data_IF_372953265581
#
_entry.id   IF_372953265581
#
_cell.length_a   1.000
_cell.length_b   1.000
_cell.length_c   1.000
_cell.angle_alpha   90.00
_cell.angle_beta   90.00
_cell.angle_gamma   90.00
#
_symmetry.space_group_name_H-M   'P 1'
#
loop_
_entity.id
_entity.type
_entity.pdbx_description
1 polymer ?
#
# COMPACT_ATOMS: atom_id res chain seq x y z
N UNK A 1 -44.00 0.26 97.06
CA UNK A 1 -44.89 0.90 96.69
C UNK A 1 -46.30 0.41 96.12
N UNK A 2 -46.35 -0.79 97.26
CA UNK A 2 -47.78 -0.79 96.77
C UNK A 2 -48.67 -0.78 97.71
N UNK A 3 -49.42 1.00 97.73
CA UNK A 3 -50.61 1.14 98.59
C UNK A 3 -51.51 1.06 97.77
N UNK A 4 -52.66 1.34 98.32
CA UNK A 4 -53.89 2.11 97.55
C UNK A 4 -54.07 3.41 98.21
N UNK A 5 -54.57 3.80 96.82
CA UNK A 5 -54.60 5.30 96.98
C UNK A 5 -56.13 5.09 95.93
N UNK A 6 -56.82 6.69 96.15
CA UNK A 6 -57.65 6.90 95.14
C UNK A 6 -57.77 8.54 94.83
N UNK A 7 -57.40 8.49 93.14
CA UNK A 7 -56.91 10.18 92.87
C UNK A 7 -57.27 10.04 91.83
N UNK A 8 -58.27 11.31 91.14
CA UNK A 8 -58.31 11.38 89.92
C UNK A 8 -57.59 12.73 89.24
N UNK A 9 -56.89 12.27 88.29
CA UNK A 9 -55.89 13.69 87.73
C UNK A 9 -56.71 13.77 86.43
N UNK A 10 -56.68 15.42 85.90
CA UNK A 10 -57.08 15.90 84.98
C UNK A 10 -56.20 16.70 84.15
N UNK A 11 -56.34 16.62 83.14
CA UNK A 11 -55.45 17.35 82.18
C UNK A 11 -56.48 18.56 82.03
N UNK A 12 -55.61 19.58 81.56
CA UNK A 12 -55.87 20.49 80.88
C UNK A 12 -57.00 20.88 79.32
N UNK A 13 -56.99 19.91 79.09
CA UNK A 13 -58.28 19.63 77.89
C UNK A 13 -59.66 18.67 78.29
N UNK A 14 -59.38 18.95 80.07
CA UNK A 14 -60.44 17.84 80.50
C UNK A 14 -60.44 16.54 80.33
N UNK A 15 -59.81 16.19 80.05
CA UNK A 15 -59.68 14.39 79.98
C UNK A 15 -58.95 13.59 81.78
N UNK A 16 -59.49 12.82 81.77
CA UNK A 16 -59.78 12.56 83.15
C UNK A 16 -58.93 11.08 83.47
N UNK A 17 -58.23 10.44 84.05
CA UNK A 17 -57.92 9.53 84.83
C UNK A 17 -57.98 8.91 86.46
N UNK A 18 -58.22 7.83 86.72
CA UNK A 18 -58.52 7.48 88.19
C UNK A 18 -57.70 6.39 88.55
N UNK A 19 -57.05 6.56 89.28
CA UNK A 19 -55.64 5.62 89.75
C UNK A 19 -55.67 4.86 91.41
N UNK A 20 -56.30 3.96 91.21
CA UNK A 20 -56.45 2.67 92.56
C UNK A 20 -55.13 2.41 93.41
N UNK A 21 -54.02 2.37 92.25
CA UNK A 21 -52.70 2.03 92.91
C UNK A 21 -51.61 3.42 93.24
N UNK A 22 -50.24 3.13 94.15
CA UNK A 22 -49.56 4.52 93.95
C UNK A 22 -48.44 4.14 92.89
N UNK A 23 -48.30 2.88 92.77
CA UNK A 23 -47.40 2.77 91.59
C UNK A 23 -47.97 2.27 90.21
N UNK A 24 -49.10 2.56 89.82
CA UNK A 24 -49.88 2.64 88.40
C UNK A 24 -49.69 4.12 88.55
N UNK A 25 -50.20 4.74 89.36
CA UNK A 25 -50.06 6.55 89.42
C UNK A 25 -48.63 6.81 88.80
N UNK A 26 -47.41 6.15 89.86
CA UNK A 26 -46.19 6.53 89.73
C UNK A 26 -45.40 6.41 88.12
N UNK A 27 -45.75 5.60 87.45
CA UNK A 27 -45.53 4.73 86.20
C UNK A 27 -45.92 5.40 85.20
N UNK A 28 -47.25 6.17 85.64
CA UNK A 28 -47.92 6.93 84.75
C UNK A 28 -47.66 8.61 84.59
N UNK A 29 -46.80 8.88 85.73
CA UNK A 29 -46.47 10.05 85.83
C UNK A 29 -44.61 10.35 85.51
N UNK A 30 -44.80 9.31 85.60
CA UNK A 30 -42.80 9.00 85.32
C UNK A 30 -43.04 9.08 83.70
N UNK A 31 -43.56 8.12 83.30
CA UNK A 31 -43.78 8.03 81.37
C UNK A 31 -44.33 9.51 80.71
N UNK A 32 -44.98 10.54 81.38
CA UNK A 32 -44.97 12.04 80.83
C UNK A 32 -44.25 12.67 81.24
N UNK A 33 -43.38 12.60 82.41
CA UNK A 33 -42.11 13.41 82.78
C UNK A 33 -41.44 12.99 82.23
N UNK A 34 -41.12 12.05 81.59
CA UNK A 34 -39.99 11.73 80.64
C UNK A 34 -40.04 11.82 78.76
N UNK A 35 -41.50 11.74 78.63
CA UNK A 35 -42.13 12.59 77.31
C UNK A 35 -41.62 14.18 77.39
N UNK A 36 -42.04 14.51 78.48
CA UNK A 36 -42.23 16.31 78.44
C UNK A 36 -40.73 16.49 78.54
N UNK A 37 -40.13 16.08 79.27
CA UNK A 37 -38.52 16.16 79.87
C UNK A 37 -37.61 16.15 78.04
N UNK A 38 -38.04 15.35 77.47
CA UNK A 38 -37.46 15.45 75.84
C UNK A 38 -37.96 16.30 74.91
N UNK A 39 -39.33 16.59 75.08
CA UNK A 39 -39.58 17.78 74.25
C UNK A 39 -38.74 19.21 74.72
N UNK A 40 -39.10 19.03 75.83
CA UNK A 40 -38.20 20.58 76.56
C UNK A 40 -36.82 20.55 76.33
N UNK A 41 -36.08 19.31 76.11
CA UNK A 41 -34.30 19.20 76.15
C UNK A 41 -34.51 20.17 74.54
N UNK A 42 -34.95 19.03 73.46
CA UNK A 42 -35.20 20.06 72.24
C UNK A 42 -35.31 21.62 71.95
N UNK A 43 -35.83 22.24 73.25
CA UNK A 43 -35.81 23.35 72.79
C UNK A 43 -34.29 24.25 73.13
N UNK A 44 -34.16 25.25 72.25
CA UNK A 44 -32.77 25.89 72.51
C UNK A 44 -32.28 26.53 74.01
N UNK A 45 -31.16 26.36 74.51
CA UNK A 45 -31.23 26.50 75.56
C UNK A 45 -31.11 28.38 76.46
N UNK A 46 -32.09 29.10 75.47
CA UNK A 46 -31.96 30.16 75.50
C UNK A 46 -33.31 31.29 75.26
N UNK A 47 -34.53 30.23 75.02
CA UNK A 47 -36.04 30.92 75.11
C UNK A 47 -36.55 31.26 76.48
N UNK A 48 -36.65 32.28 76.62
CA UNK A 48 -36.91 33.11 77.95
C UNK A 48 -38.17 32.28 78.59
N UNK A 49 -39.24 32.56 77.55
CA UNK A 49 -40.73 32.18 77.67
C UNK A 49 -41.01 31.08 77.39
N UNK A 50 -40.78 29.84 77.82
CA UNK A 50 -41.23 28.39 77.98
C UNK A 50 -42.79 27.99 78.35
N UNK A 51 -43.82 27.44 77.48
CA UNK A 51 -45.04 27.76 77.41
C UNK A 51 -45.56 26.39 78.43
N UNK A 52 -46.77 26.68 79.30
CA UNK A 52 -46.88 25.67 80.78
C UNK A 52 -47.17 24.56 80.38
N UNK A 53 -47.32 23.93 79.15
CA UNK A 53 -47.42 22.67 78.96
C UNK A 53 -45.84 22.20 79.27
N UNK A 54 -45.03 23.06 78.02
CA UNK A 54 -43.53 22.52 78.18
C UNK A 54 -42.68 22.23 79.61
N UNK A 55 -43.25 23.29 80.43
CA UNK A 55 -42.69 23.19 81.90
C UNK A 55 -43.55 21.98 82.60
N UNK A 56 -44.01 21.30 82.20
CA UNK A 56 -45.09 19.86 82.95
C UNK A 56 -44.37 19.10 83.75
N UNK A 57 -42.96 19.17 83.01
CA UNK A 57 -42.26 18.37 83.42
C UNK A 57 -41.16 18.73 84.77
N UNK A 58 -41.50 19.55 85.29
CA UNK A 58 -40.76 20.12 86.56
C UNK A 58 -42.05 19.82 87.54
N UNK A 59 -43.33 19.92 87.19
CA UNK A 59 -44.60 19.56 87.96
C UNK A 59 -43.98 18.21 88.23
N UNK A 60 -44.43 17.22 86.84
CA UNK A 60 -44.10 16.09 87.50
C UNK A 60 -42.97 14.97 87.89
N UNK A 61 -41.62 15.95 87.99
CA UNK A 61 -40.71 15.60 88.34
C UNK A 61 -40.49 15.90 90.47
N UNK A 62 -41.25 16.75 90.68
CA UNK A 62 -41.36 17.16 91.49
C UNK A 62 -42.82 16.00 92.60
N UNK A 63 -43.75 15.97 91.81
CA UNK A 63 -44.47 14.80 92.16
C UNK A 63 -43.80 13.17 92.66
N UNK A 64 -42.18 13.52 91.05
CA UNK A 64 -41.99 11.82 91.46
C UNK A 64 -40.75 11.66 92.41
N UNK A 65 -39.98 12.81 92.95
CA UNK A 65 -39.47 13.32 93.62
C UNK A 65 -39.89 12.75 95.45
N UNK A 66 -41.08 13.60 95.01
CA UNK A 66 -41.15 13.29 96.70
C UNK A 66 -42.45 11.68 96.97
N UNK A 67 -42.87 11.05 95.68
CA UNK A 67 -42.80 9.89 96.11
C UNK A 67 -41.85 9.16 95.99
N UNK A 68 -40.48 9.52 95.48
CA UNK A 68 -39.32 8.19 95.90
C UNK A 68 -38.75 8.92 97.15
N UNK A 69 -38.89 10.48 98.03
CA UNK A 69 -38.68 10.55 99.26
C UNK A 69 -39.40 9.36 100.08
N UNK A 70 -40.51 8.87 99.88
CA UNK A 70 -41.07 8.16 100.86
C UNK A 70 -40.93 6.30 100.40
N UNK A 71 -39.68 6.05 99.46
CA UNK A 71 -39.46 4.87 99.18
C UNK A 71 -38.96 3.97 100.50
N UNK A 72 -37.94 4.42 101.43
CA UNK A 72 -37.40 3.95 102.66
C UNK A 72 -38.42 3.59 103.69
N UNK A 73 -39.44 4.59 103.19
CA UNK A 73 -40.31 4.68 105.02
C UNK A 73 -41.84 4.05 104.52
N UNK A 74 -42.36 3.96 103.38
CA UNK A 74 -43.32 3.42 102.96
C UNK A 74 -43.72 1.98 103.41
N UNK A 75 -42.82 1.06 103.84
CA UNK A 75 -43.19 -0.08 104.53
C UNK A 75 -43.32 0.54 106.53
N UNK A 76 -42.63 1.51 106.83
CA UNK A 76 -42.60 1.55 108.49
C UNK A 76 -43.72 3.05 108.52
N UNK A 77 -44.20 3.16 107.46
CA UNK A 77 -45.46 4.43 107.96
C UNK A 77 -47.15 3.64 108.26
N UNK A 78 -47.48 4.01 109.05
CA UNK A 78 -49.06 3.52 109.13
C UNK A 78 -49.96 4.35 108.36
N UNK A 79 -51.11 3.55 108.25
CA UNK A 79 -52.18 4.18 106.92
C UNK A 79 -52.84 5.78 107.23
N UNK A 80 -52.57 6.14 108.62
CA UNK A 80 -52.82 7.67 108.62
C UNK A 80 -51.53 8.20 108.33
N UNK A 81 -50.70 8.04 108.58
CA UNK A 81 -49.31 8.71 108.64
C UNK A 81 -49.33 9.04 106.77
N UNK A 82 -49.56 7.72 106.01
CA UNK A 82 -49.54 7.91 104.55
C UNK A 82 -50.39 8.29 104.11
N UNK A 83 -51.53 8.64 104.39
CA UNK A 83 -53.10 9.24 103.89
C UNK A 83 -52.64 10.97 104.14
N UNK A 84 -51.72 11.36 105.53
CA UNK A 84 -51.59 12.71 104.76
C UNK A 84 -50.37 13.26 104.45
N UNK A 85 -49.66 12.46 104.32
CA UNK A 85 -48.23 12.44 103.18
C UNK A 85 -49.11 12.46 101.54
N UNK A 86 -49.60 11.80 101.22
CA UNK A 86 -50.49 11.77 100.11
C UNK A 86 -51.59 12.75 100.27
N UNK A 87 -52.56 13.09 100.97
CA UNK A 87 -53.03 13.94 100.82
C UNK A 87 -52.36 15.55 100.71
N UNK A 88 -50.60 15.20 101.34
CA UNK A 88 -50.19 16.82 101.27
C UNK A 88 -49.40 17.14 99.92
N UNK A 89 -49.12 15.99 99.08
CA UNK A 89 -48.92 15.83 97.57
C UNK A 89 -50.19 16.81 96.75
N UNK A 90 -51.02 15.76 96.97
CA UNK A 90 -52.53 15.94 96.21
C UNK A 90 -52.87 17.58 96.70
N UNK A 91 -52.57 18.56 97.64
CA UNK A 91 -52.56 19.67 97.82
C UNK A 91 -51.82 20.77 97.41
N UNK A 92 -50.58 20.17 97.35
CA UNK A 92 -49.23 20.57 96.76
C UNK A 92 -49.08 20.82 95.06
N UNK A 93 -48.95 19.54 94.77
CA UNK A 93 -48.44 19.32 93.36
C UNK A 93 -49.79 18.60 92.62
N UNK A 94 -51.19 18.05 92.78
CA UNK A 94 -51.99 17.48 91.54
C UNK A 94 -53.02 18.89 92.01
N UNK A 95 -53.24 19.42 92.70
CA UNK A 95 -54.06 20.64 92.56
C UNK A 95 -54.00 21.64 90.70
N UNK A 96 -52.12 21.69 91.52
CA UNK A 96 -51.77 22.76 90.53
C UNK A 96 -51.49 22.01 88.79
N UNK A 97 -51.71 20.50 88.76
CA UNK A 97 -51.18 19.79 87.51
C UNK A 97 -52.56 20.09 86.58
N UNK A 98 -53.61 19.95 86.91
CA UNK A 98 -55.07 20.37 85.81
C UNK A 98 -54.25 21.47 84.95
N UNK A 99 -54.10 22.61 84.99
CA UNK A 99 -53.67 23.98 84.24
C UNK A 99 -52.05 23.73 83.51
N UNK A 100 -51.20 23.21 84.35
CA UNK A 100 -49.80 23.15 83.64
C UNK A 100 -49.50 21.87 83.02
N UNK A 101 -50.32 20.97 83.00
CA UNK A 101 -49.85 19.52 82.02
C UNK A 101 -51.08 19.19 81.17
N UNK A 102 -50.43 18.82 80.00
CA UNK A 102 -51.72 18.28 78.86
C UNK A 102 -50.98 16.72 78.52
N UNK A 103 -51.62 15.72 78.46
CA UNK A 103 -51.33 14.14 78.13
C UNK A 103 -50.77 14.33 76.79
N UNK A 104 -49.71 13.73 76.81
CA UNK A 104 -48.56 13.09 75.71
C UNK A 104 -49.57 12.40 74.91
N UNK A 105 -50.81 11.96 75.01
CA UNK A 105 -50.95 10.95 73.94
C UNK A 105 -52.12 11.59 73.22
N UNK A 106 -51.76 12.81 73.38
CA UNK A 106 -53.16 13.89 72.29
C UNK A 106 -52.31 14.02 70.95
N UNK A 107 -53.23 13.52 69.70
CA UNK A 107 -53.13 13.90 68.31
C UNK A 107 -52.21 15.18 68.20
N UNK A 108 -52.34 16.04 69.24
CA UNK A 108 -51.61 17.37 68.85
C UNK A 108 -50.54 17.40 69.82
N UNK A 109 -50.48 16.60 70.53
CA UNK A 109 -48.98 16.62 71.71
C UNK A 109 -47.69 16.90 71.09
N UNK A 110 -47.98 16.34 69.82
CA UNK A 110 -46.05 16.31 69.17
C UNK A 110 -46.03 17.46 68.55
N UNK A 111 -47.27 17.69 67.33
CA UNK A 111 -47.30 18.84 66.60
C UNK A 111 -47.06 20.09 67.46
N UNK A 112 -47.90 20.15 68.55
CA UNK A 112 -47.44 21.40 69.36
C UNK A 112 -46.49 21.33 69.77
N UNK A 113 -45.88 20.40 70.41
CA UNK A 113 -44.05 20.17 71.03
C UNK A 113 -43.10 20.79 69.42
N UNK A 114 -43.50 20.39 68.57
CA UNK A 114 -42.74 20.79 66.98
C UNK A 114 -43.32 22.35 66.65
N UNK A 115 -43.99 22.81 67.13
CA UNK A 115 -44.82 24.24 66.48
C UNK A 115 -44.01 24.79 67.62
N UNK A 116 -43.74 24.40 68.96
CA UNK A 116 -42.94 25.17 70.20
C UNK A 116 -41.01 25.25 69.83
N UNK A 117 -40.98 24.57 69.30
CA UNK A 117 -39.26 24.14 68.75
C UNK A 117 -39.48 24.95 67.78
N UNK A 118 -39.94 25.27 66.63
CA UNK A 118 -40.14 26.26 65.12
C UNK A 118 -40.15 27.02 65.55
N UNK A 119 -41.17 27.69 66.26
CA UNK A 119 -41.71 29.22 65.99
C UNK A 119 -42.14 29.50 67.47
N UNK A 120 -41.82 29.25 68.03
CA UNK A 120 -41.60 29.65 69.62
C UNK A 120 -42.88 29.84 70.55
N UNK A 121 -42.86 30.36 72.01
CA UNK A 121 -43.82 29.76 72.64
C UNK A 121 -45.40 30.54 72.18
N UNK A 122 -45.47 31.97 71.34
CA UNK A 122 -46.52 32.43 70.86
C UNK A 122 -47.29 32.13 69.98
N UNK A 123 -45.93 30.95 68.85
CA UNK A 123 -47.08 30.15 67.98
C UNK A 123 -47.69 28.83 68.61
N UNK A 124 -46.79 28.09 69.46
CA UNK A 124 -47.84 27.12 70.28
C UNK A 124 -49.26 27.45 71.71
N UNK A 125 -49.37 28.45 71.79
CA UNK A 125 -49.84 28.86 72.51
C UNK A 125 -51.31 29.02 71.65
N UNK A 126 -51.00 30.04 70.13
CA UNK A 126 -52.24 29.76 69.52
C UNK A 126 -52.60 28.90 68.48
N UNK A 127 -51.50 27.67 68.21
CA UNK A 127 -51.74 26.52 68.15
C UNK A 127 -52.79 25.65 68.91
N UNK A 128 -52.13 25.47 70.29
CA UNK A 128 -53.40 24.58 71.27
C UNK A 128 -54.45 26.11 71.41
N UNK A 129 -55.02 26.93 71.53
CA UNK A 129 -56.15 27.22 71.99
C UNK A 129 -57.13 27.34 70.31
N UNK A 130 -56.34 27.13 69.21
CA UNK A 130 -56.99 26.77 68.17
C UNK A 130 -57.75 25.45 68.25
N UNK A 131 -57.00 24.38 68.24
CA UNK A 131 -56.92 22.93 67.93
C UNK A 131 -57.78 22.49 69.40
N UNK A 132 -57.74 22.86 70.54
CA UNK A 132 -57.89 22.29 71.40
C UNK A 132 -59.34 23.23 72.65
N UNK A 133 -59.31 24.51 72.02
CA UNK A 133 -60.38 25.40 72.78
C UNK A 133 -60.86 26.00 71.45
N UNK A 134 -60.72 25.56 70.42
CA UNK A 134 -61.54 26.53 69.43
C UNK A 134 -61.27 27.87 68.77
N UNK A 135 -60.69 28.62 69.60
CA UNK A 135 -60.53 30.19 69.34
C UNK A 135 -58.86 30.63 68.97
N UNK A 136 -59.01 31.66 68.09
CA UNK A 136 -58.15 32.51 67.78
C UNK A 136 -57.41 33.47 68.80
N UNK A 137 -56.30 32.92 69.66
CA UNK A 137 -55.60 34.15 70.26
C UNK A 137 -54.29 34.73 68.98
N UNK A 138 -53.82 35.55 70.22
CA UNK A 138 -52.50 35.82 69.28
C UNK A 138 -52.19 36.28 68.07
N UNK A 139 -53.13 36.87 67.21
CA UNK A 139 -53.29 36.69 66.12
C UNK A 139 -52.60 38.05 65.36
N UNK A 140 -52.53 38.82 66.48
CA UNK A 140 -51.49 40.38 66.04
C UNK A 140 -49.63 39.77 65.84
N UNK A 141 -49.36 39.10 66.30
CA UNK A 141 -47.96 38.53 65.92
C UNK A 141 -47.68 37.71 65.25
N UNK A 142 -46.36 37.87 63.97
CA UNK A 142 -46.22 37.09 62.95
C UNK A 142 -46.23 35.37 63.93
N UNK A 143 -45.77 34.92 65.01
CA UNK A 143 -45.72 33.97 65.66
C UNK A 143 -46.90 33.61 65.92
N UNK A 144 -47.75 34.03 66.02
CA UNK A 144 -49.02 33.61 66.42
C UNK A 144 -49.58 33.55 64.95
N UNK A 145 -49.83 34.02 64.22
CA UNK A 145 -50.42 33.34 63.16
C UNK A 145 -49.53 32.67 62.41
N UNK A 146 -48.42 31.80 62.18
CA UNK A 146 -47.53 31.30 61.89
C UNK A 146 -48.46 29.64 62.96
N UNK A 147 -48.65 30.16 64.02
CA UNK A 147 -49.32 29.09 64.99
C UNK A 147 -50.96 28.67 64.46
N UNK A 148 -51.08 30.00 64.12
CA UNK A 148 -52.90 29.56 63.64
C UNK A 148 -52.89 28.65 61.88
N UNK A 149 -51.43 28.95 61.45
CA UNK A 149 -51.91 28.41 60.23
C UNK A 149 -51.29 26.37 60.70
N UNK A 150 -50.63 26.70 60.87
CA UNK A 150 -49.93 24.97 61.21
C UNK A 150 -51.01 24.27 62.04
N UNK A 151 -51.87 25.42 62.81
CA UNK A 151 -53.14 24.90 63.87
C UNK A 151 -54.49 23.84 62.46
N UNK A 152 -54.41 24.96 61.44
CA UNK A 152 -55.36 25.18 60.62
C UNK A 152 -55.29 23.94 59.55
N UNK A 153 -53.65 23.69 59.05
CA UNK A 153 -53.17 22.62 58.26
C UNK A 153 -53.40 21.49 59.31
N UNK A 154 -53.20 21.04 60.74
CA UNK A 154 -53.67 19.63 61.59
C UNK A 154 -54.51 19.34 61.43
N UNK A 155 -55.86 20.01 60.96
CA UNK A 155 -56.94 20.39 61.25
C UNK A 155 -57.69 19.56 59.71
N UNK A 156 -57.19 20.55 58.73
CA UNK A 156 -57.82 20.34 57.28
C UNK A 156 -56.35 19.50 56.62
N UNK A 157 -56.22 18.74 57.01
CA UNK A 157 -55.16 17.53 56.53
C UNK A 157 -55.54 17.12 55.20
N UNK A 158 -56.94 17.35 54.70
CA UNK A 158 -57.19 16.94 52.95
C UNK A 158 -57.42 18.31 52.57
N UNK A 159 -56.75 19.68 52.57
CA UNK A 159 -56.27 20.89 51.97
C UNK A 159 -56.06 20.65 50.58
N UNK A 160 -56.07 21.51 49.86
CA UNK A 160 -55.68 21.39 47.78
C UNK A 160 -54.38 21.68 48.15
N UNK A 161 -54.10 22.61 48.82
CA UNK A 161 -52.56 23.34 49.08
C UNK A 161 -51.21 22.15 49.38
N UNK A 162 -51.85 21.65 50.62
CA UNK A 162 -50.97 20.04 50.60
C UNK A 162 -50.39 19.27 49.50
N UNK A 163 -51.65 18.71 48.59
CA UNK A 163 -52.18 18.02 47.60
C UNK A 163 -50.91 18.52 46.49
N UNK A 164 -51.24 19.68 46.29
CA UNK A 164 -50.15 20.90 44.85
C UNK A 164 -49.06 20.72 45.41
N UNK A 165 -48.58 20.68 46.94
CA UNK A 165 -47.08 20.98 47.17
C UNK A 165 -46.31 19.09 47.06
N UNK A 166 -47.59 18.31 47.54
CA UNK A 166 -46.71 16.98 47.21
C UNK A 166 -46.85 16.63 45.83
N UNK A 167 -47.65 16.92 44.86
CA UNK A 167 -47.57 16.75 43.42
C UNK A 167 -46.14 17.36 42.90
N UNK A 168 -46.11 18.69 43.04
CA UNK A 168 -45.21 19.09 42.58
C UNK A 168 -43.71 18.29 42.70
N UNK A 169 -43.37 18.13 43.97
CA UNK A 169 -42.07 17.29 44.36
C UNK A 169 -42.23 16.37 44.29
N UNK A 170 -43.08 15.70 43.49
CA UNK A 170 -43.26 14.27 43.00
C UNK A 170 -42.61 14.19 41.27
N UNK A 171 -43.64 15.35 40.60
CA UNK A 171 -43.11 15.66 39.03
C UNK A 171 -41.63 16.14 38.88
N UNK A 172 -41.28 16.82 39.80
CA UNK A 172 -39.55 17.30 40.10
C UNK A 172 -38.49 15.96 40.33
N UNK A 173 -39.16 15.21 41.39
CA UNK A 173 -38.49 13.78 41.21
C UNK A 173 -38.78 13.17 39.78
N UNK A 174 -39.34 12.72 39.52
CA UNK A 174 -39.44 12.19 37.66
C UNK A 174 -38.36 13.08 36.77
N UNK A 175 -38.69 14.56 36.88
CA UNK A 175 -37.54 15.08 36.23
C UNK A 175 -36.00 14.61 36.67
N UNK A 176 -35.75 15.23 37.53
CA UNK A 176 -34.47 15.08 38.18
C UNK A 176 -34.17 13.21 37.60
N UNK A 177 -34.90 12.33 37.76
CA UNK A 177 -34.31 10.92 37.64
C UNK A 177 -34.62 10.50 35.99
N UNK A 178 -35.35 11.36 35.38
CA UNK A 178 -34.98 11.35 33.95
C UNK A 178 -33.75 11.70 33.24
N UNK A 179 -33.58 13.21 33.89
CA UNK A 179 -32.29 13.86 33.57
C UNK A 179 -31.05 13.13 33.90
N UNK A 180 -30.96 12.17 35.24
CA UNK A 180 -30.19 11.60 35.60
C UNK A 180 -29.70 10.32 34.41
N UNK A 181 -30.92 9.47 34.44
CA UNK A 181 -30.68 8.99 33.55
C UNK A 181 -30.30 8.70 32.05
N UNK A 182 -30.30 10.15 31.07
CA UNK A 182 -30.02 11.00 30.29
C UNK A 182 -28.78 11.08 30.18
N UNK A 183 -28.34 11.60 31.15
CA UNK A 183 -26.92 11.78 31.74
C UNK A 183 -26.19 10.59 31.61
N UNK A 184 -26.40 9.42 32.33
CA UNK A 184 -25.89 8.54 32.61
C UNK A 184 -25.45 7.61 30.89
N UNK A 185 -27.06 7.60 30.34
CA UNK A 185 -26.97 7.28 29.21
C UNK A 185 -26.02 7.59 27.94
N UNK A 186 -25.52 9.21 28.23
CA UNK A 186 -25.02 9.73 27.06
C UNK A 186 -23.13 9.83 27.72
N UNK A 187 -23.03 9.85 29.11
CA UNK A 187 -21.62 9.25 29.21
C UNK A 187 -21.53 8.23 29.18
N UNK A 188 -22.29 6.83 28.82
CA UNK A 188 -21.87 5.47 28.22
C UNK A 188 -21.67 5.58 27.07
N UNK A 189 -22.33 6.00 26.27
CA UNK A 189 -22.38 6.54 24.99
C UNK A 189 -21.16 7.39 24.44
N UNK A 190 -20.66 8.43 25.10
CA UNK A 190 -19.40 8.55 24.82
C UNK A 190 -18.24 8.37 25.10
N UNK A 191 -18.39 7.59 26.32
CA UNK A 191 -16.92 6.32 26.52
C UNK A 191 -17.10 5.34 25.47
N UNK A 192 -18.43 4.59 25.27
CA UNK A 192 -17.93 3.57 24.15
C UNK A 192 -17.92 4.58 23.04
N UNK A 193 -17.88 5.81 22.40
CA UNK A 193 -17.64 5.93 21.23
C UNK A 193 -15.95 6.29 21.56
N UNK A 194 -16.03 6.94 22.68
CA UNK A 194 -14.10 7.00 22.37
C UNK A 194 -13.33 5.71 22.64
N UNK A 195 -13.83 5.18 23.26
CA UNK A 195 -13.34 3.29 23.03
C UNK A 195 -13.11 2.68 21.47
N UNK A 196 -14.01 2.86 20.90
CA UNK A 196 -14.39 2.71 19.40
C UNK A 196 -13.05 3.52 18.62
N UNK A 197 -13.51 4.71 18.48
CA UNK A 197 -12.22 5.78 18.19
C UNK A 197 -10.61 5.41 18.21
N UNK A 198 -10.35 5.37 19.89
CA UNK A 198 -9.04 4.91 20.08
C UNK A 198 -9.00 3.35 19.44
N UNK A 199 -9.63 2.86 19.14
CA UNK A 199 -9.32 1.13 18.58
C UNK A 199 -9.49 1.72 17.38
N UNK A 200 -10.03 2.32 16.32
CA UNK A 200 -9.63 2.37 15.34
C UNK A 200 -8.96 3.32 14.84
N UNK A 201 -8.11 4.29 15.97
CA UNK A 201 -6.95 5.33 15.70
C UNK A 201 -5.97 4.27 15.63
N UNK A 202 -5.88 3.23 16.64
CA UNK A 202 -4.65 2.28 16.96
C UNK A 202 -4.72 1.37 15.50
N UNK A 203 -5.67 0.94 15.26
CA UNK A 203 -5.69 -0.43 14.13
C UNK A 203 -5.30 0.99 12.60
N UNK A 204 -5.54 1.72 12.62
CA UNK A 204 -5.56 2.45 11.06
C UNK A 204 -3.96 2.45 11.23
N UNK A 205 -3.47 3.43 12.31
CA UNK A 205 -1.93 3.81 12.40
C UNK A 205 -1.01 2.58 12.13
N UNK A 206 -1.74 1.23 12.62
CA UNK A 206 -0.71 0.11 12.28
C UNK A 206 -0.89 -0.19 11.01
N UNK A 207 -2.15 -0.29 10.48
CA UNK A 207 -2.15 -0.93 9.19
C UNK A 207 -1.34 0.49 7.96
N UNK A 208 -1.59 1.40 8.43
CA UNK A 208 -0.73 2.62 7.54
C UNK A 208 0.69 2.59 7.47
N UNK A 209 1.09 1.75 9.30
CA UNK A 209 2.65 1.52 9.09
C UNK A 209 3.10 0.56 8.29
N UNK A 210 2.65 -0.56 8.40
CA UNK A 210 2.68 -1.70 7.94
C UNK A 210 2.53 -1.49 6.35
N UNK A 211 1.43 -1.06 5.89
CA UNK A 211 1.40 -0.64 4.06
C UNK A 211 2.28 -0.01 3.89
N UNK A 212 2.75 1.36 4.83
CA UNK A 212 4.26 2.17 4.28
C UNK A 212 5.79 1.67 4.11
N UNK A 213 5.64 0.52 5.13
CA UNK A 213 6.76 -0.20 5.20
C UNK A 213 6.68 -1.24 3.87
N UNK A 214 5.96 -2.24 3.89
CA UNK A 214 5.69 -3.15 2.38
C UNK A 214 5.46 -2.29 1.11
N UNK A 215 5.08 -0.93 1.02
CA UNK A 215 5.42 -0.28 -0.53
C UNK A 215 6.74 0.32 -0.60
N UNK A 216 7.73 0.82 0.73
CA UNK A 216 8.99 0.95 0.65
C UNK A 216 9.67 -0.06 -0.20
N UNK A 217 9.51 -1.32 0.67
CA UNK A 217 10.43 -2.47 0.42
C UNK A 217 10.11 -2.94 -0.75
N UNK A 218 9.10 -3.17 -1.43
CA UNK A 218 8.84 -3.28 -2.48
C UNK A 218 9.20 -2.06 -3.65
N UNK A 219 9.17 -1.08 -3.51
CA UNK A 219 9.79 0.30 -4.28
C UNK A 219 11.32 -0.05 -4.48
N UNK A 220 11.83 -0.38 -3.58
CA UNK A 220 13.80 -0.60 -3.78
C UNK A 220 13.81 -2.02 -4.20
N UNK A 221 12.82 -2.96 -4.12
CA UNK A 221 13.13 -4.16 -4.52
C UNK A 221 13.12 -3.98 -5.93
N UNK A 222 12.28 -3.09 -6.52
CA UNK A 222 11.63 -3.03 -7.87
C UNK A 222 12.70 -2.23 -8.47
N UNK A 223 13.29 -1.32 -7.99
CA UNK A 223 13.86 -0.35 -8.14
C UNK A 223 15.36 -0.62 -8.82
N UNK A 224 15.70 -1.77 -7.68
CA UNK A 224 16.69 -2.30 -8.06
C UNK A 224 17.16 -3.01 -9.11
N UNK A 225 16.11 -3.92 -9.09
CA UNK A 225 15.73 -5.06 -10.19
C UNK A 225 15.77 -4.71 -11.70
N UNK A 226 14.73 -3.38 -11.69
CA UNK A 226 14.62 -2.38 -12.89
C UNK A 226 16.03 -1.74 -13.29
N UNK A 227 16.86 -1.19 -12.51
CA UNK A 227 17.75 -0.88 -12.69
C UNK A 227 18.88 -1.78 -13.32
N UNK A 228 19.08 -2.54 -12.53
CA UNK A 228 20.00 -3.88 -13.14
C UNK A 228 19.72 -4.12 -14.37
N UNK A 229 18.18 -4.65 -14.46
CA UNK A 229 17.65 -5.16 -16.31
C UNK A 229 17.96 -4.07 -17.26
N UNK A 230 17.62 -2.62 -16.94
CA UNK A 230 17.88 -1.97 -17.78
C UNK A 230 19.06 -1.53 -18.40
N UNK A 231 20.41 -1.60 -17.15
CA UNK A 231 21.65 -1.58 -17.26
C UNK A 231 22.09 -2.70 -17.79
N UNK A 232 21.82 -3.93 -18.05
CA UNK A 232 22.24 -5.04 -18.85
C UNK A 232 21.52 -5.17 -19.89
N UNK A 233 19.89 -5.25 -20.44
CA UNK A 233 19.95 -4.59 -21.31
C UNK A 233 20.14 -3.54 -22.34
N UNK A 234 20.82 -2.48 -21.27
CA UNK A 234 21.82 -1.80 -22.50
C UNK A 234 22.79 -1.75 -22.58
N UNK A 235 23.59 -2.72 -22.31
CA UNK A 235 24.95 -3.25 -22.32
C UNK A 235 24.78 -3.98 -23.31
N UNK A 236 24.09 -4.97 -23.02
CA UNK A 236 23.87 -6.21 -24.63
C UNK A 236 23.41 -5.69 -25.76
N UNK A 237 22.38 -4.63 -25.72
CA UNK A 237 22.33 -3.84 -26.82
C UNK A 237 23.42 -3.11 -27.51
N UNK A 238 24.29 -2.56 -26.67
CA UNK A 238 25.10 -1.87 -27.10
C UNK A 238 26.91 -2.92 -28.00
N UNK A 239 26.52 -4.39 -27.18
CA UNK A 239 27.77 -4.93 -27.64
C UNK A 239 27.19 -5.85 -29.07
N UNK A 240 25.99 -5.81 -29.01
CA UNK A 240 25.18 -6.18 -30.43
C UNK A 240 25.28 -5.23 -31.62
N UNK A 241 24.78 -4.29 -30.94
CA UNK A 241 25.34 -3.09 -32.04
C UNK A 241 26.82 -2.62 -32.59
N UNK A 242 27.81 -2.86 -31.52
CA UNK A 242 29.34 -2.71 -31.74
C UNK A 242 29.59 -3.93 -32.94
N UNK A 243 29.42 -5.20 -32.24
CA UNK A 243 29.82 -6.47 -32.86
C UNK A 243 28.95 -6.04 -34.50
N UNK A 244 27.69 -5.83 -34.86
CA UNK A 244 27.05 -5.62 -35.84
C UNK A 244 27.85 -4.22 -36.91
N UNK A 245 28.16 -3.23 -36.22
CA UNK A 245 29.20 -2.27 -36.54
C UNK A 245 30.51 -2.77 -37.19
N UNK A 246 31.15 -3.45 -36.72
CA UNK A 246 32.17 -4.23 -36.79
C UNK A 246 32.13 -5.31 -37.73
N UNK A 247 31.20 -6.07 -37.77
CA UNK A 247 30.97 -6.74 -39.21
C UNK A 247 30.74 -6.06 -40.14
N UNK A 248 30.23 -4.99 -40.12
CA UNK A 248 30.14 -4.17 -41.73
C UNK A 248 31.18 -3.31 -41.98
N UNK A 249 32.06 -2.61 -40.80
CA UNK A 249 33.38 -2.37 -41.73
C UNK A 249 34.20 -3.60 -42.29
N UNK A 250 34.10 -5.14 -41.59
CA UNK A 250 34.95 -5.70 -42.28
C UNK A 250 34.45 -6.28 -43.49
N UNK A 251 33.32 -6.65 -43.61
CA UNK A 251 32.52 -6.61 -45.44
C UNK A 251 32.42 -5.15 -46.05
N UNK A 252 32.78 -4.14 -45.72
CA UNK A 252 33.35 -3.43 -46.61
C UNK A 252 34.54 -3.18 -46.84
N UNK A 253 35.49 -3.36 -46.26
CA UNK A 253 36.95 -3.61 -46.55
C UNK A 253 37.21 -4.73 -46.99
N UNK A 254 36.61 -5.51 -47.05
CA UNK A 254 36.31 -7.36 -47.66
C UNK A 254 35.77 -7.00 -49.36
N UNK A 255 34.51 -6.07 -49.34
CA UNK A 255 34.14 -5.72 -50.82
C UNK A 255 35.03 -4.43 -51.20
N UNK A 256 35.64 -3.88 -50.57
CA UNK A 256 36.38 -2.87 -51.11
C UNK A 256 37.92 -3.52 -51.47
N UNK A 257 38.40 -4.13 -51.09
CA UNK A 257 39.25 -4.76 -51.42
C UNK A 257 39.12 -5.61 -52.79
N UNK A 258 38.22 -6.86 -52.70
CA UNK A 258 37.58 -7.32 -53.94
C UNK A 258 37.34 -6.42 -55.05
N UNK A 259 36.98 -5.14 -55.23
CA UNK A 259 36.41 -4.45 -56.29
C UNK A 259 37.66 -3.67 -56.33
N UNK A 260 38.42 -3.26 -55.76
CA UNK A 260 39.97 -2.65 -56.25
C UNK A 260 40.59 -4.14 -57.13
N UNK A 261 40.82 -5.28 -57.15
CA UNK A 261 41.27 -6.35 -57.51
C UNK A 261 40.33 -6.45 -58.52
N UNK A 262 39.19 -6.80 -58.89
CA UNK A 262 38.48 -7.01 -60.25
C UNK A 262 39.15 -5.62 -60.72
N UNK A 263 38.98 -4.17 -60.28
CA UNK A 263 38.83 -3.32 -61.11
C UNK A 263 40.75 -3.57 -61.95
N UNK A 264 41.73 -3.86 -61.12
CA UNK A 264 42.87 -3.97 -61.75
C UNK A 264 43.02 -4.85 -63.09
N UNK A 265 42.23 -6.66 -62.42
CA UNK A 265 42.66 -7.62 -63.35
C UNK A 265 41.46 -7.14 -64.66
N UNK A 266 40.25 -6.78 -64.79
CA UNK A 266 39.25 -6.33 -65.58
C UNK A 266 39.81 -5.81 -67.17
N UNK A 267 40.74 -4.72 -67.01
CA UNK A 267 41.18 -4.15 -68.31
C UNK A 267 42.31 -5.00 -69.15
N UNK A 268 42.75 -5.74 -68.35
CA UNK A 268 44.32 -6.34 -68.58
C UNK A 268 43.34 -7.92 -69.41
N UNK A 269 42.29 -8.49 -68.67
CA UNK A 269 41.51 -9.55 -69.24
C UNK A 269 40.41 -8.60 -70.82
N UNK A 270 39.95 -8.08 -70.37
CA UNK A 270 39.27 -7.34 -71.63
C UNK A 270 40.68 -7.62 -72.84
N UNK A 271 41.55 -7.04 -72.86
CA UNK A 271 42.55 -6.85 -73.56
C UNK A 271 43.03 -8.28 -74.23
N UNK A 272 43.33 -9.24 -73.58
CA UNK A 272 43.93 -10.31 -74.08
C UNK A 272 42.35 -11.22 -74.96
N UNK A 273 41.09 -10.81 -74.62
CA UNK A 273 40.09 -11.01 -75.29
C UNK A 273 40.12 -10.29 -76.53
N UNK A 274 40.38 -9.14 -76.48
CA UNK A 274 40.43 -8.30 -77.99
C UNK A 274 41.89 -8.98 -78.69
N UNK A 275 42.98 -8.95 -78.25
CA UNK A 275 43.97 -9.85 -78.93
C UNK A 275 43.84 -11.37 -79.35
N UNK A 276 43.37 -11.98 -78.82
CA UNK A 276 42.95 -13.52 -79.14
C UNK A 276 41.87 -13.15 -80.24
N UNK A 277 41.43 -12.48 -80.37
CA UNK A 277 40.08 -12.50 -81.40
C UNK A 277 41.14 -11.45 -82.41
N UNK A 278 42.00 -10.95 -82.66
CA UNK A 278 43.04 -9.90 -83.45
C UNK A 278 43.41 -11.11 -84.12
N UNK A 279 44.09 -12.09 -83.20
CA UNK A 279 45.35 -13.22 -83.61
C UNK A 279 44.14 -14.34 -84.52
N UNK A 280 42.90 -14.74 -83.91
CA UNK A 280 42.18 -15.89 -84.55
C UNK A 280 42.00 -15.10 -86.06
N UNK A 281 41.55 -14.27 -86.57
CA UNK A 281 41.50 -12.73 -87.53
C UNK A 281 42.53 -13.27 -88.33
N UNK A 282 43.68 -13.19 -87.86
CA UNK A 282 45.04 -13.37 -88.52
C UNK A 282 45.39 -14.75 -88.86
N UNK A 283 45.42 -15.81 -87.91
CA UNK A 283 45.43 -16.81 -88.42
C UNK A 283 44.21 -17.58 -89.48
N UNK A 284 43.05 -17.20 -89.25
CA UNK A 284 41.84 -17.64 -90.36
C UNK A 284 42.67 -17.26 -91.61
N UNK A 285 42.87 -15.92 -91.84
CA UNK A 285 43.10 -15.40 -93.09
C UNK A 285 44.68 -15.88 -93.58
N UNK A 286 45.42 -16.40 -92.59
CA UNK A 286 46.47 -17.11 -93.14
C UNK A 286 46.26 -18.58 -93.87
N UNK A 287 45.13 -19.07 -92.94
CA UNK A 287 44.85 -20.04 -93.17
C UNK A 287 44.23 -20.26 -94.74
N UNK A 288 43.02 -19.39 -94.96
CA UNK A 288 42.42 -19.25 -96.41
C UNK A 288 43.52 -18.75 -97.34
N UNK A 289 44.56 -18.03 -97.23
CA UNK A 289 45.74 -18.17 -98.21
C UNK A 289 46.41 -19.20 -98.32
N UNK A 290 46.60 -20.26 -97.14
CA UNK A 290 47.20 -21.47 -97.34
C UNK A 290 45.95 -22.75 -98.27
N UNK A 291 45.01 -22.29 -97.97
CA UNK A 291 43.87 -23.02 -98.60
C UNK A 291 44.13 -22.90 -100.00
N UNK A 292 43.70 -21.63 -100.03
CA UNK A 292 43.75 -20.87 -101.37
C UNK A 292 45.24 -21.14 -102.74
N UNK A 293 46.39 -21.22 -101.96
CA UNK A 293 47.68 -21.90 -102.34
C UNK A 293 47.64 -22.86 -102.81
N UNK A 294 47.56 -23.62 -101.94
CA UNK A 294 47.37 -24.81 -102.36
C UNK A 294 46.32 -25.93 -103.41
N UNK A 295 44.54 -25.12 -103.63
CA UNK A 295 44.18 -25.47 -104.45
C UNK A 295 45.00 -24.59 -106.05
N UNK A 296 45.34 -23.53 -105.76
CA UNK A 296 45.96 -22.64 -107.01
C UNK A 296 47.50 -24.22 -107.98
N UNK A 297 48.26 -24.13 -106.40
CA UNK A 297 49.08 -25.48 -106.83
C UNK A 297 48.46 -26.46 -107.68
N UNK A 298 47.01 -27.04 -106.69
CA UNK A 298 46.89 -28.32 -107.32
C UNK A 298 46.61 -27.62 -109.40
N UNK A 299 45.88 -26.69 -109.20
CA UNK A 299 45.36 -26.49 -110.39
C UNK A 299 46.27 -26.45 -111.87
N UNK A 300 47.35 -25.78 -111.40
CA UNK A 300 48.72 -25.20 -112.76
C UNK A 300 49.69 -26.73 -112.05
N UNK A 301 49.23 -27.14 -111.37
CA UNK A 301 50.36 -28.80 -111.26
C UNK A 301 49.23 -30.26 -112.23
N UNK A 302 48.27 -29.97 -112.51
CA UNK A 302 46.88 -30.54 -112.90
C UNK A 302 47.05 -30.22 -114.71
N UNK A 303 47.01 -28.64 -114.54
CA UNK A 303 47.04 -28.20 -115.92
C UNK A 303 48.80 -28.51 -116.78
N UNK A 304 49.88 -28.15 -116.33
CA UNK A 304 51.24 -28.97 -116.47
C UNK A 304 51.26 -30.38 -116.84
N UNK A 305 50.30 -30.96 -115.91
CA UNK A 305 50.69 -32.66 -116.06
C UNK A 305 49.99 -33.26 -116.86
N UNK A 306 48.87 -32.37 -117.34
CA UNK A 306 47.67 -33.00 -118.86
C UNK A 306 48.50 -32.53 -119.74
N UNK A 307 49.38 -31.21 -119.96
CA UNK A 307 50.00 -30.81 -121.43
C UNK A 307 51.12 -31.67 -121.48
N UNK A 308 51.79 -31.70 -120.42
CA UNK A 308 53.01 -32.77 -120.10
C UNK A 308 52.28 -34.05 -120.98
N UNK A 309 51.39 -35.01 -120.53
CA UNK A 309 51.10 -36.56 -120.83
C UNK A 309 50.49 -36.27 -122.21
N UNK A 310 49.82 -35.21 -122.70
CA UNK A 310 49.65 -34.60 -124.34
C UNK A 310 50.62 -34.43 -125.16
N UNK A 311 52.15 -34.55 -124.60
CA UNK A 311 53.50 -33.87 -125.39
C UNK A 311 53.25 -32.82 -126.13
N UNK A 312 52.68 -31.80 -125.41
CA UNK A 312 52.74 -30.09 -126.39
C UNK A 312 54.15 -29.40 -125.48
N UNK A 313 54.40 -28.74 -126.33
CA UNK A 313 55.18 -28.03 -126.33
C UNK A 313 55.26 -26.97 -125.16
N UNK A 314 55.89 -27.75 -123.91
CA UNK A 314 55.79 -26.70 -122.87
C UNK A 314 57.11 -26.33 -122.37
N UNK A 315 57.12 -24.86 -121.89
CA UNK A 315 58.47 -23.97 -121.35
C UNK A 315 59.60 -24.92 -120.33
N UNK A 316 58.84 -26.15 -120.33
CA UNK A 316 59.80 -27.10 -119.12
C UNK A 316 59.45 -28.14 -120.06
N UNK A 317 60.97 -28.41 -120.55
CA UNK A 317 61.34 -29.95 -121.33
C UNK A 317 61.96 -30.75 -119.85
N UNK A 318 60.83 -31.51 -119.54
CA UNK A 318 61.27 -32.50 -118.53
C UNK A 318 62.42 -33.93 -118.86
N UNK A 319 62.10 -33.93 -119.92
CA UNK A 319 63.49 -34.85 -120.54
C UNK A 319 64.53 -34.42 -120.74
N UNK A 320 65.27 -32.98 -120.62
CA UNK A 320 66.51 -32.16 -120.34
C UNK A 320 66.85 -32.16 -118.95
N UNK A 321 68.07 -32.12 -118.51
CA UNK A 321 68.84 -31.62 -117.38
C UNK A 321 68.54 -30.31 -116.62
N UNK A 322 68.03 -29.78 -117.78
CA UNK A 322 67.90 -28.05 -117.39
C UNK A 322 66.77 -27.99 -117.00
N UNK A 323 65.49 -28.57 -117.45
CA UNK A 323 64.42 -28.73 -117.60
C UNK A 323 63.97 -29.02 -116.13
N UNK A 324 64.33 -30.40 -115.77
CA UNK A 324 64.30 -30.74 -114.38
C UNK A 324 64.74 -30.06 -113.36
N UNK A 325 66.08 -29.20 -113.35
CA UNK A 325 66.39 -28.21 -112.36
C UNK A 325 65.84 -26.91 -112.30
N UNK A 326 64.86 -26.79 -113.23
CA UNK A 326 63.94 -25.22 -113.37
C UNK A 326 62.98 -25.57 -111.99
N UNK A 327 62.43 -27.22 -112.58
CA UNK A 327 61.07 -27.69 -112.23
C UNK A 327 61.05 -27.76 -110.70
N UNK A 328 62.35 -28.14 -110.25
CA UNK A 328 63.03 -28.72 -109.04
C UNK A 328 62.91 -27.28 -108.26
N UNK A 329 63.72 -26.56 -108.80
CA UNK A 329 63.89 -25.04 -108.06
C UNK A 329 62.45 -24.39 -107.47
N UNK A 330 61.16 -24.15 -108.61
CA UNK A 330 60.23 -23.86 -108.81
C UNK A 330 59.57 -24.42 -107.33
N UNK A 331 59.31 -25.92 -107.26
CA UNK A 331 58.68 -26.98 -106.44
C UNK A 331 59.14 -26.26 -104.89
N UNK A 332 60.46 -26.45 -105.12
CA UNK A 332 61.30 -25.95 -104.06
C UNK A 332 60.90 -24.65 -103.07
N UNK A 333 61.07 -23.65 -103.81
CA UNK A 333 60.28 -22.41 -103.61
C UNK A 333 58.42 -22.56 -103.52
N UNK A 334 58.08 -22.81 -103.78
CA UNK A 334 56.26 -23.57 -103.74
C UNK A 334 56.42 -23.87 -102.23
N UNK A 335 56.60 -25.31 -102.24
CA UNK A 335 57.04 -25.48 -101.04
C UNK A 335 57.74 -24.98 -99.57
N UNK A 336 58.57 -23.78 -99.97
CA UNK A 336 58.98 -22.86 -99.00
C UNK A 336 57.40 -22.02 -98.92
N UNK A 337 57.14 -21.53 -99.99
CA UNK A 337 56.55 -20.84 -99.66
C UNK A 337 54.57 -21.07 -98.75
N UNK A 338 54.29 -22.49 -98.92
CA UNK A 338 53.32 -23.16 -98.28
C UNK A 338 54.10 -23.16 -96.69
N UNK A 339 55.18 -23.97 -96.68
CA UNK A 339 56.16 -23.98 -95.19
C UNK A 339 55.92 -22.39 -94.54
N UNK A 340 56.18 -21.63 -95.00
CA UNK A 340 56.13 -20.26 -94.51
C UNK A 340 54.70 -19.73 -94.33
N UNK A 341 53.48 -19.61 -94.83
CA UNK A 341 52.35 -19.27 -95.05
C UNK A 341 52.22 -20.52 -93.60
N UNK A 342 52.23 -21.70 -93.54
CA UNK A 342 51.68 -22.71 -92.44
C UNK A 342 52.31 -22.09 -91.19
N UNK A 343 53.50 -21.74 -91.30
CA UNK A 343 54.22 -20.75 -89.93
C UNK A 343 53.16 -19.89 -89.62
N UNK A 344 52.63 -18.78 -90.13
CA UNK A 344 52.49 -17.78 -89.67
C UNK A 344 50.93 -18.26 -89.17
N UNK A 345 49.87 -19.18 -90.19
CA UNK A 345 48.80 -19.72 -89.71
C UNK A 345 49.15 -20.29 -88.29
N UNK A 346 49.86 -21.37 -88.00
CA UNK A 346 49.76 -21.64 -86.72
C UNK A 346 50.67 -20.62 -85.34
N UNK A 347 51.56 -19.81 -86.18
CA UNK A 347 52.19 -18.74 -84.71
C UNK A 347 50.90 -17.63 -84.40
N UNK A 348 50.04 -17.72 -85.11
CA UNK A 348 48.76 -16.67 -84.64
C UNK A 348 47.57 -17.36 -84.19
N UNK A 349 47.52 -18.43 -84.51
CA UNK A 349 46.79 -19.48 -83.64
C UNK A 349 47.56 -19.93 -82.28
N UNK A 350 48.82 -19.90 -81.83
CA UNK A 350 49.32 -19.83 -80.91
C UNK A 350 49.76 -18.54 -79.89
N UNK A 351 49.73 -17.36 -80.91
CA UNK A 351 49.06 -15.99 -79.62
C UNK A 351 47.42 -16.39 -79.96
N UNK A 352 46.58 -16.72 -80.14
CA UNK A 352 45.28 -16.86 -80.01
C UNK A 352 44.99 -17.69 -78.49
N UNK A 353 45.44 -18.71 -78.91
CA UNK A 353 45.57 -19.37 -77.70
C UNK A 353 46.08 -19.10 -76.43
N UNK A 354 47.15 -18.42 -76.56
CA UNK A 354 48.16 -17.74 -75.70
C UNK A 354 47.40 -16.66 -75.05
N UNK A 355 46.56 -16.01 -75.62
CA UNK A 355 46.05 -14.60 -75.15
C UNK A 355 44.48 -15.29 -74.53
N UNK A 356 44.02 -16.38 -75.27
CA UNK A 356 42.46 -17.33 -74.40
C UNK A 356 42.90 -17.70 -73.00
N UNK A 357 44.26 -18.49 -72.87
CA UNK A 357 44.75 -19.48 -71.53
C UNK A 357 45.26 -17.98 -70.91
N UNK A 358 45.43 -16.67 -70.96
CA UNK A 358 45.68 -15.93 -70.00
C UNK A 358 44.40 -14.90 -69.84
N UNK A 359 43.22 -14.58 -70.50
CA UNK A 359 42.15 -14.45 -70.17
C UNK A 359 41.04 -15.30 -69.07
N UNK A 360 41.32 -16.37 -69.56
CA UNK A 360 40.99 -17.79 -68.45
C UNK A 360 41.30 -17.12 -67.09
N UNK A 361 42.74 -17.53 -67.27
CA UNK A 361 43.53 -17.66 -65.84
C UNK A 361 43.47 -16.25 -64.95
N UNK A 362 43.36 -15.39 -65.80
CA UNK A 362 42.74 -13.61 -65.31
C UNK A 362 41.59 -13.50 -64.40
N UNK A 363 40.33 -14.54 -65.17
CA UNK A 363 38.61 -14.81 -64.60
C UNK A 363 39.03 -15.79 -63.59
N UNK A 364 40.25 -16.77 -63.44
CA UNK A 364 40.15 -18.26 -62.40
C UNK A 364 40.72 -17.42 -60.63
N UNK A 365 41.45 -16.31 -61.71
CA UNK A 365 42.92 -15.44 -60.23
C UNK A 365 40.95 -14.79 -59.81
N UNK A 366 40.34 -14.41 -60.72
CA UNK A 366 39.45 -13.70 -59.67
C UNK A 366 37.95 -14.25 -59.01
N UNK A 367 37.76 -15.52 -59.39
CA UNK A 367 36.60 -16.32 -58.81
C UNK A 367 37.54 -17.10 -57.55
N UNK A 368 38.91 -17.33 -57.49
CA UNK A 368 39.82 -17.62 -56.34
C UNK A 368 40.08 -16.94 -55.62
N UNK A 369 39.66 -15.21 -55.96
CA UNK A 369 40.34 -14.28 -55.07
C UNK A 369 39.12 -13.75 -54.14
N UNK A 370 37.89 -14.76 -55.00
CA UNK A 370 36.24 -14.19 -54.25
C UNK A 370 35.92 -15.25 -53.29
N UNK A 371 37.31 -16.52 -52.77
CA UNK A 371 36.55 -17.11 -52.46
C UNK A 371 37.75 -17.13 -50.68
N UNK A 372 38.46 -16.29 -50.37
CA UNK A 372 39.53 -16.07 -49.64
C UNK A 372 40.56 -17.35 -49.27
N UNK A 373 40.61 -18.51 -50.41
CA UNK A 373 41.09 -19.36 -50.22
C UNK A 373 42.73 -19.39 -51.07
N UNK A 374 43.21 -18.16 -51.55
CA UNK A 374 44.71 -18.34 -52.77
C UNK A 374 45.24 -18.41 -51.45
N UNK A 375 46.73 -19.39 -51.21
CA UNK A 375 47.94 -19.49 -50.14
C UNK A 375 48.65 -18.40 -51.51
N UNK A 376 49.34 -17.53 -50.63
CA UNK A 376 50.53 -16.78 -51.32
C UNK A 376 51.65 -17.02 -52.62
N UNK A 377 51.73 -18.11 -52.27
CA UNK A 377 52.42 -19.13 -53.25
C UNK A 377 51.84 -19.40 -54.69
N UNK A 378 50.40 -19.49 -54.72
CA UNK A 378 49.76 -19.81 -55.75
C UNK A 378 49.41 -18.34 -56.56
N UNK A 379 49.21 -17.20 -55.43
CA UNK A 379 48.84 -16.00 -56.11
C UNK A 379 50.43 -15.94 -56.97
N UNK A 380 51.04 -15.93 -56.55
CA UNK A 380 52.58 -15.47 -57.54
C UNK A 380 52.84 -15.91 -58.60
N UNK A 381 52.45 -17.70 -58.84
CA UNK A 381 52.25 -18.37 -60.02
C UNK A 381 51.19 -18.23 -60.98
N UNK A 382 50.23 -17.55 -60.26
CA UNK A 382 49.30 -17.27 -61.40
C UNK A 382 49.89 -15.86 -62.21
N UNK A 383 49.90 -14.69 -61.33
CA UNK A 383 51.10 -13.52 -61.58
C UNK A 383 51.93 -14.14 -62.71
N UNK A 384 53.08 -14.70 -62.38
CA UNK A 384 53.84 -15.56 -63.31
C UNK A 384 53.57 -15.96 -64.60
N UNK A 385 52.51 -16.71 -64.42
CA UNK A 385 51.94 -17.27 -65.77
C UNK A 385 51.39 -16.06 -66.55
N UNK A 386 50.97 -14.87 -65.77
CA UNK A 386 49.82 -14.01 -67.23
C UNK A 386 50.99 -13.33 -67.30
N UNK A 387 52.18 -12.55 -66.77
CA UNK A 387 52.96 -11.68 -67.17
C UNK A 387 54.47 -12.70 -67.77
N UNK A 388 54.23 -14.14 -67.71
CA UNK A 388 55.46 -15.14 -69.32
C UNK A 388 54.99 -14.26 -70.28
N UNK A 389 56.40 -14.99 -70.77
CA UNK A 389 56.46 -14.15 -72.47
C UNK A 389 55.74 -15.17 -73.48
N UNK A 390 54.95 -14.36 -74.43
CA UNK A 390 54.35 -15.54 -75.64
C UNK A 390 55.50 -15.78 -76.59
N UNK A 391 55.65 -17.38 -76.49
CA UNK A 391 56.44 -18.20 -77.43
C UNK A 391 56.05 -18.25 -78.48
N UNK A 392 56.54 -17.34 -79.37
CA UNK A 392 55.68 -17.22 -81.27
C UNK A 392 57.15 -18.59 -81.79
N UNK A 393 56.49 -19.40 -82.34
CA UNK A 393 56.97 -20.29 -83.19
C UNK A 393 58.13 -19.28 -84.41
N UNK A 394 57.51 -18.60 -84.40
CA UNK A 394 58.61 -17.98 -85.56
C UNK A 394 60.41 -17.70 -85.46
N UNK A 395 60.73 -17.80 -84.11
CA UNK A 395 62.15 -16.95 -83.95
C UNK A 395 62.85 -18.02 -82.83
N UNK A 396 63.48 -18.78 -83.62
CA UNK A 396 64.67 -19.55 -83.06
C UNK A 396 65.58 -19.12 -81.88
N UNK A 397 65.47 -19.14 -80.53
CA UNK A 397 66.40 -18.90 -79.48
C UNK A 397 66.43 -17.63 -78.84
N UNK A 398 65.18 -17.31 -77.97
CA UNK A 398 65.61 -16.10 -76.70
C UNK A 398 65.14 -16.04 -75.87
N UNK A 399 66.10 -16.60 -74.77
CA UNK A 399 66.22 -17.03 -73.19
C UNK A 399 65.16 -16.10 -72.48
N UNK A 400 64.35 -16.67 -71.82
CA UNK A 400 63.06 -15.90 -70.97
C UNK A 400 62.20 -16.98 -70.43
N UNK A 401 61.83 -16.49 -69.27
CA UNK A 401 60.47 -17.36 -68.27
C UNK A 401 59.56 -17.62 -68.88
N UNK A 402 59.01 -19.39 -69.67
CA UNK A 402 58.14 -19.42 -70.29
C UNK A 402 57.25 -19.86 -69.26
N UNK A 403 55.72 -19.96 -70.29
CA UNK A 403 54.32 -20.24 -69.38
C UNK A 403 54.48 -21.40 -68.55
N UNK A 404 54.37 -21.82 -67.22
CA UNK A 404 54.17 -23.17 -66.78
C UNK A 404 52.85 -24.12 -67.33
N UNK A 405 53.18 -25.21 -67.68
CA UNK A 405 51.97 -26.40 -68.33
C UNK A 405 50.83 -26.38 -67.37
N UNK A 406 49.94 -25.74 -67.91
CA UNK A 406 48.12 -26.61 -67.04
C UNK A 406 47.89 -27.74 -66.19
N UNK A 407 48.87 -28.32 -66.59
CA UNK A 407 48.75 -29.40 -65.62
C UNK A 407 50.16 -29.39 -64.47
N UNK A 408 50.55 -28.79 -64.26
CA UNK A 408 51.29 -27.92 -63.43
C UNK A 408 50.76 -27.25 -62.18
N UNK A 409 49.90 -26.15 -62.92
CA UNK A 409 49.00 -25.33 -62.12
C UNK A 409 48.07 -25.55 -61.82
N UNK A 410 47.25 -26.83 -62.18
CA UNK A 410 46.13 -27.60 -61.44
C UNK A 410 46.90 -28.31 -60.51
N UNK A 411 47.89 -29.12 -60.59
CA UNK A 411 48.24 -30.14 -59.51
C UNK A 411 48.92 -29.09 -58.38
N UNK A 412 49.25 -27.76 -58.54
CA UNK A 412 49.15 -26.94 -57.31
C UNK A 412 48.58 -26.53 -56.84
N UNK A 413 47.56 -26.02 -57.74
CA UNK A 413 46.26 -25.99 -57.34
C UNK A 413 45.48 -26.87 -56.27
N UNK A 414 45.58 -27.89 -56.73
CA UNK A 414 45.11 -29.20 -55.73
C UNK A 414 45.96 -29.87 -54.72
N UNK A 415 47.16 -29.41 -54.72
CA UNK A 415 47.97 -29.50 -53.64
C UNK A 415 47.81 -28.60 -52.53
N UNK A 416 47.30 -27.68 -52.22
CA UNK A 416 47.06 -26.43 -51.24
C UNK A 416 45.77 -26.45 -50.59
N UNK A 417 45.43 -27.62 -50.32
CA UNK A 417 44.10 -28.47 -49.62
C UNK A 417 44.60 -28.96 -48.33
#
# INVERSE_FOLDING_TARGET
MNRTINIRITDSTNKSWQFTGLRELYEFIDSEKTYWKEKRDLLAKNERNVHQYMNAHAVLQNITNTIDSWKDNLEAWDDNQFNQQFQNLQRNSFNNLNSQWMWSGHPYSSVYAKCHELHGSVAATAFIDFVVRGQISNNNTRQGFTGLMLAYEFINQDSELVKRRNGEKVSLGHLRNQLNETTSKLIGEVEDFKSDFSRWDEQTRSDWSEWKENVSTAWDEWMQTSSAEHSDQLSSQKDEFINYMDGCRTRIADLENTYQEKLRLEKPADYWKKAARKYGIQGGLWSLALVFSMLLGFVYFYDFFIAWLKGQEIGVKLHTLQGIVIFGSIITVYAFLIKTISRLAFSAFHLMRDAEEREQLTYLYLALNHGGDIDASSREIVLQALFSRTETGLLASESGPTMPGMAELIRTASKAK
#
